data_IF_971099017122
#
_entry.id   IF_971099017122
#
_cell.length_a   1.000
_cell.length_b   1.000
_cell.length_c   1.000
_cell.angle_alpha   90.00
_cell.angle_beta   90.00
_cell.angle_gamma   90.00
#
_symmetry.space_group_name_H-M   'P 1'
#
loop_
_entity.id
_entity.type
_entity.pdbx_description
1 polymer ?
2 non-polymer ?
3 non-polymer ?
4 non-polymer ?
5 water ?
#
# COMPACT_ATOMS: atom_id res chain seq x y z
N UNK A 2 -13.51 4.49 -1.24
CA UNK A 2 -12.53 5.12 -0.36
C UNK A 2 -11.72 6.15 -1.11
N UNK A 3 -11.10 7.05 -0.35
CA UNK A 3 -10.34 8.16 -0.88
C UNK A 3 -9.03 8.21 -0.14
N UNK A 4 -7.97 8.36 -0.90
CA UNK A 4 -6.64 8.57 -0.35
C UNK A 4 -6.16 9.92 -0.86
N UNK A 5 -5.63 10.73 0.05
CA UNK A 5 -5.15 12.06 -0.26
C UNK A 5 -3.72 12.17 0.22
N UNK A 6 -2.82 12.66 -0.64
CA UNK A 6 -1.41 12.89 -0.25
C UNK A 6 -1.02 14.37 -0.37
N UNK A 7 -0.25 14.85 0.60
CA UNK A 7 0.44 16.11 0.46
C UNK A 7 1.74 15.70 -0.19
N UNK A 8 2.14 16.45 -1.22
CA UNK A 8 3.33 16.13 -2.01
C UNK A 8 4.31 17.29 -1.99
N UNK A 9 5.56 17.05 -1.60
CA UNK A 9 6.56 18.09 -1.60
C UNK A 9 7.59 17.84 -2.69
N UNK A 10 7.83 18.82 -3.55
CA UNK A 10 8.92 18.76 -4.53
C UNK A 10 10.23 18.93 -3.81
N UNK A 11 11.24 18.18 -4.19
CA UNK A 11 12.58 18.39 -3.68
C UNK A 11 13.10 19.76 -4.15
N UNK A 12 12.62 20.18 -5.32
CA UNK A 12 13.11 21.42 -5.87
C UNK A 12 12.03 22.05 -6.72
N UNK A 13 11.53 23.23 -6.30
CA UNK A 13 10.40 23.85 -7.01
C UNK A 13 10.78 24.29 -8.41
N UNK A 14 12.07 24.47 -8.69
CA UNK A 14 12.50 24.70 -10.09
C UNK A 14 11.98 23.61 -11.03
N UNK A 15 11.79 22.40 -10.51
CA UNK A 15 11.28 21.26 -11.32
C UNK A 15 9.79 21.19 -11.50
N UNK A 16 9.05 22.21 -11.07
CA UNK A 16 7.59 22.15 -11.12
C UNK A 16 7.10 21.80 -12.51
N UNK A 17 7.70 22.39 -13.52
CA UNK A 17 7.18 22.17 -14.86
C UNK A 17 7.35 20.72 -15.35
N UNK A 18 8.49 20.10 -15.06
CA UNK A 18 8.67 18.65 -15.30
C UNK A 18 7.67 17.80 -14.52
N UNK A 19 7.48 18.12 -13.25
CA UNK A 19 6.49 17.43 -12.40
C UNK A 19 5.09 17.51 -13.02
N UNK A 20 4.64 18.73 -13.28
CA UNK A 20 3.28 18.92 -13.84
C UNK A 20 3.09 18.29 -15.22
N UNK A 21 4.12 18.28 -16.06
CA UNK A 21 3.97 17.62 -17.35
C UNK A 21 3.83 16.10 -17.16
N UNK A 22 4.63 15.55 -16.24
CA UNK A 22 4.59 14.13 -15.88
C UNK A 22 3.23 13.77 -15.33
N UNK A 23 2.72 14.57 -14.38
CA UNK A 23 1.39 14.31 -13.84
C UNK A 23 0.34 14.24 -14.97
N UNK A 24 0.25 15.27 -15.78
CA UNK A 24 -0.82 15.34 -16.79
C UNK A 24 -0.70 14.35 -17.94
N UNK A 25 0.51 14.01 -18.33
CA UNK A 25 0.70 13.20 -19.53
C UNK A 25 1.22 11.79 -19.28
N UNK A 26 1.59 11.51 -18.04
CA UNK A 26 2.09 10.19 -17.70
C UNK A 26 1.25 9.62 -16.54
N UNK A 27 1.17 10.37 -15.45
CA UNK A 27 0.46 9.88 -14.26
C UNK A 27 -1.02 9.69 -14.58
N UNK A 28 -1.69 10.73 -15.08
CA UNK A 28 -3.11 10.63 -15.44
C UNK A 28 -3.30 9.58 -16.53
N UNK A 29 -2.36 9.53 -17.48
CA UNK A 29 -2.49 8.67 -18.65
C UNK A 29 -2.39 7.19 -18.29
N UNK A 30 -1.85 6.88 -17.10
CA UNK A 30 -1.63 5.49 -16.66
C UNK A 30 -2.80 4.96 -15.85
N UNK A 31 -3.67 5.85 -15.39
CA UNK A 31 -4.80 5.48 -14.56
C UNK A 31 -5.80 4.47 -15.15
N UNK A 32 -6.01 4.48 -16.50
CA UNK A 32 -6.81 3.41 -17.09
C UNK A 32 -6.26 2.00 -16.84
N UNK A 33 -4.95 1.88 -16.55
CA UNK A 33 -4.31 0.58 -16.32
C UNK A 33 -4.33 0.16 -14.85
N UNK A 34 -4.91 1.00 -13.99
CA UNK A 34 -5.03 0.69 -12.57
C UNK A 34 -6.52 0.52 -12.28
N UNK A 35 -7.01 -0.73 -12.29
CA UNK A 35 -8.44 -1.00 -12.20
C UNK A 35 -9.13 -0.43 -10.95
N UNK A 36 -8.42 -0.33 -9.82
CA UNK A 36 -9.01 0.21 -8.58
C UNK A 36 -9.24 1.73 -8.56
N UNK A 37 -8.59 2.44 -9.48
CA UNK A 37 -8.71 3.91 -9.50
C UNK A 37 -9.97 4.36 -10.23
N UNK A 38 -10.89 4.97 -9.49
CA UNK A 38 -12.14 5.49 -10.02
C UNK A 38 -12.00 6.95 -10.45
N UNK A 39 -11.26 7.74 -9.65
CA UNK A 39 -10.98 9.14 -9.97
C UNK A 39 -9.61 9.46 -9.42
N UNK A 40 -8.88 10.29 -10.14
CA UNK A 40 -7.57 10.77 -9.70
C UNK A 40 -7.35 12.16 -10.22
N UNK A 41 -6.88 13.04 -9.35
CA UNK A 41 -6.53 14.40 -9.75
C UNK A 41 -5.51 15.03 -8.81
N UNK A 42 -4.70 15.93 -9.36
CA UNK A 42 -3.61 16.57 -8.63
C UNK A 42 -3.85 18.08 -8.64
N UNK A 43 -3.44 18.78 -7.57
CA UNK A 43 -3.75 20.17 -7.36
C UNK A 43 -2.57 20.92 -6.81
N UNK A 44 -2.29 22.08 -7.42
CA UNK A 44 -1.13 22.91 -7.06
C UNK A 44 -1.50 23.79 -5.90
N UNK A 45 -0.91 23.52 -4.74
CA UNK A 45 -1.20 24.23 -3.48
C UNK A 45 -0.28 25.44 -3.22
N UNK A 46 1.00 25.31 -3.61
CA UNK A 46 2.02 26.28 -3.24
C UNK A 46 3.27 25.97 -4.00
N UNK A 47 3.97 27.02 -4.43
CA UNK A 47 5.29 26.86 -5.03
C UNK A 47 6.35 27.70 -4.30
N UNK A 48 6.12 28.02 -3.03
CA UNK A 48 7.14 28.57 -2.14
C UNK A 48 8.23 27.50 -1.97
N UNK A 49 9.51 27.86 -2.13
CA UNK A 49 10.58 26.85 -2.04
C UNK A 49 10.47 26.01 -0.77
N UNK A 50 10.28 26.67 0.37
CA UNK A 50 10.33 25.98 1.66
C UNK A 50 8.95 25.56 2.20
N UNK A 51 7.95 25.50 1.32
CA UNK A 51 6.61 25.01 1.69
C UNK A 51 6.69 23.56 2.21
N UNK A 52 5.93 23.26 3.28
CA UNK A 52 5.86 21.87 3.72
C UNK A 52 5.29 20.91 2.66
N UNK A 53 4.50 21.44 1.73
CA UNK A 53 4.04 20.67 0.57
C UNK A 53 3.63 21.61 -0.54
N UNK A 54 3.74 21.14 -1.79
CA UNK A 54 3.43 21.95 -2.98
C UNK A 54 2.17 21.52 -3.69
N UNK A 55 1.86 20.23 -3.57
CA UNK A 55 0.75 19.64 -4.32
C UNK A 55 -0.07 18.77 -3.42
N UNK A 56 -1.32 18.58 -3.82
CA UNK A 56 -2.18 17.63 -3.16
C UNK A 56 -2.76 16.71 -4.24
N UNK A 57 -2.75 15.41 -4.00
CA UNK A 57 -3.45 14.51 -4.91
C UNK A 57 -4.62 13.84 -4.19
N UNK A 58 -5.70 13.63 -4.94
CA UNK A 58 -6.92 13.02 -4.44
C UNK A 58 -7.17 11.74 -5.26
N UNK A 59 -7.14 10.59 -4.60
CA UNK A 59 -7.35 9.32 -5.28
C UNK A 59 -8.62 8.68 -4.75
N UNK A 60 -9.61 8.56 -5.62
CA UNK A 60 -10.85 7.85 -5.27
C UNK A 60 -10.74 6.41 -5.77
N UNK A 61 -10.93 5.44 -4.87
CA UNK A 61 -10.75 4.02 -5.18
C UNK A 61 -11.96 3.18 -4.77
N UNK A 62 -12.11 2.04 -5.45
CA UNK A 62 -13.22 1.12 -5.20
C UNK A 62 -13.14 0.62 -3.77
N UNK A 63 -11.99 0.09 -3.41
CA UNK A 63 -11.67 -0.23 -2.03
C UNK A 63 -10.16 -0.34 -1.90
N UNK A 64 -9.69 -0.19 -0.66
CA UNK A 64 -8.26 -0.20 -0.35
C UNK A 64 -7.59 -1.50 -0.76
N UNK A 65 -8.33 -2.59 -0.65
CA UNK A 65 -7.82 -3.90 -1.05
C UNK A 65 -7.43 -3.92 -2.53
N UNK A 66 -8.32 -3.43 -3.38
CA UNK A 66 -8.07 -3.36 -4.83
C UNK A 66 -6.89 -2.44 -5.15
N UNK A 67 -6.84 -1.27 -4.50
CA UNK A 67 -5.70 -0.33 -4.69
C UNK A 67 -4.35 -0.93 -4.30
N UNK A 68 -4.32 -1.63 -3.17
CA UNK A 68 -3.11 -2.28 -2.70
C UNK A 68 -2.52 -3.27 -3.71
N UNK A 69 -3.40 -4.05 -4.35
CA UNK A 69 -3.00 -4.94 -5.43
C UNK A 69 -2.42 -4.16 -6.61
N UNK A 70 -3.10 -3.09 -7.01
CA UNK A 70 -2.64 -2.23 -8.11
C UNK A 70 -1.27 -1.65 -7.83
N UNK A 72 1.15 -3.16 -6.34
CA UNK A 72 2.14 -4.22 -6.49
C UNK A 72 2.42 -4.55 -7.96
N UNK A 73 1.68 -3.93 -8.87
CA UNK A 73 1.90 -4.11 -10.30
C UNK A 73 3.14 -3.34 -10.74
N UNK A 74 3.72 -3.72 -11.87
CA UNK A 74 4.87 -3.00 -12.44
C UNK A 74 4.41 -1.69 -13.10
N UNK A 75 3.12 -1.59 -13.41
CA UNK A 75 2.52 -0.34 -13.87
C UNK A 75 2.72 0.75 -12.81
N UNK A 76 2.40 0.42 -11.56
CA UNK A 76 2.57 1.33 -10.45
C UNK A 76 4.03 1.61 -10.14
N UNK A 77 4.87 0.58 -10.18
CA UNK A 77 6.29 0.73 -9.87
C UNK A 77 6.95 1.76 -10.79
N UNK A 78 6.46 1.82 -12.02
CA UNK A 78 6.97 2.77 -13.00
C UNK A 78 6.59 4.21 -12.69
N UNK A 79 5.39 4.39 -12.15
CA UNK A 79 4.96 5.70 -11.66
C UNK A 79 5.80 6.15 -10.46
N UNK A 80 5.87 5.31 -9.42
CA UNK A 80 6.73 5.58 -8.24
C UNK A 80 8.18 5.95 -8.57
N UNK A 81 8.80 5.22 -9.51
CA UNK A 81 10.21 5.47 -9.84
C UNK A 81 10.42 6.92 -10.31
N UNK A 82 9.55 7.36 -11.21
CA UNK A 82 9.61 8.71 -11.77
C UNK A 82 9.26 9.75 -10.71
N UNK A 83 8.16 9.51 -10.00
CA UNK A 83 7.70 10.39 -8.93
C UNK A 83 8.80 10.68 -7.92
N UNK A 84 9.48 9.61 -7.50
CA UNK A 84 10.51 9.67 -6.48
C UNK A 84 11.79 10.44 -6.84
N UNK A 85 11.98 10.74 -8.12
CA UNK A 85 13.12 11.57 -8.56
C UNK A 85 12.84 13.05 -8.31
N UNK A 87 9.88 14.23 -6.03
CA UNK A 87 8.89 14.54 -5.00
C UNK A 87 8.78 13.48 -3.93
N UNK A 88 8.16 13.82 -2.79
CA UNK A 88 7.91 12.85 -1.75
C UNK A 88 6.53 13.11 -1.15
N UNK A 89 5.88 12.05 -0.70
CA UNK A 89 4.63 12.17 0.02
C UNK A 89 5.04 12.55 1.44
N UNK A 90 4.41 13.59 2.00
CA UNK A 90 4.74 14.05 3.36
C UNK A 90 3.56 13.85 4.35
N UNK A 91 2.39 13.51 3.83
CA UNK A 91 1.27 13.15 4.65
C UNK A 91 0.30 12.35 3.81
N UNK A 92 -0.33 11.36 4.45
CA UNK A 92 -1.44 10.66 3.82
C UNK A 92 -2.69 10.82 4.69
N UNK A 93 -3.81 11.17 4.07
CA UNK A 93 -5.13 11.16 4.70
C UNK A 93 -5.95 10.14 3.93
N UNK A 94 -6.80 9.38 4.62
CA UNK A 94 -7.62 8.37 3.97
C UNK A 94 -8.96 8.18 4.71
N UNK A 95 -10.02 7.90 3.96
CA UNK A 95 -11.27 7.53 4.58
C UNK A 95 -12.21 6.80 3.63
N UNK A 96 -13.25 6.24 4.23
CA UNK A 96 -14.33 5.59 3.52
C UNK A 96 -15.43 6.60 3.29
N UNK A 97 -15.92 6.67 2.06
CA UNK A 97 -16.90 7.69 1.72
C UNK A 97 -18.21 7.45 2.46
N UNK A 98 -18.84 8.55 2.87
CA UNK A 98 -20.22 8.50 3.35
C UNK A 98 -21.16 8.62 2.17
N UNK A 99 -21.93 7.56 1.91
CA UNK A 99 -22.94 7.56 0.85
C UNK A 99 -22.34 7.71 -0.52
N UNK A 100 -23.09 8.36 -1.41
CA UNK A 100 -22.69 8.44 -2.82
C UNK A 100 -22.03 9.77 -3.19
N UNK A 101 -21.97 10.72 -2.23
CA UNK A 101 -21.41 12.05 -2.51
C UNK A 101 -22.35 12.91 -3.34
N UNK A 102 -21.89 14.09 -3.72
CA UNK A 102 -22.62 14.97 -4.63
C UNK A 102 -21.77 15.22 -5.87
N UNK A 103 -22.40 15.17 -7.05
CA UNK A 103 -21.73 15.55 -8.30
C UNK A 103 -22.70 16.34 -9.16
N UNK A 104 -22.31 17.55 -9.55
CA UNK A 104 -23.15 18.45 -10.33
C UNK A 104 -23.58 17.86 -11.67
N UNK A 105 -24.79 18.21 -12.10
CA UNK A 105 -25.31 17.79 -13.40
C UNK A 105 -24.58 18.47 -14.56
N UNK B 2 -3.93 0.41 13.59
CA UNK B 2 -4.66 -0.28 12.53
C UNK B 2 -4.16 -1.70 12.36
N UNK B 3 -5.01 -2.56 11.82
CA UNK B 3 -4.70 -3.96 11.59
C UNK B 3 -5.02 -4.26 10.15
N UNK B 4 -4.08 -4.92 9.48
CA UNK B 4 -4.28 -5.41 8.12
C UNK B 4 -4.13 -6.93 8.15
N UNK B 5 -5.09 -7.62 7.54
CA UNK B 5 -5.15 -9.06 7.54
C UNK B 5 -5.25 -9.51 6.09
N UNK B 6 -4.39 -10.47 5.71
CA UNK B 6 -4.44 -11.08 4.38
C UNK B 6 -4.74 -12.58 4.40
N UNK B 7 -5.60 -13.04 3.49
CA UNK B 7 -5.72 -14.46 3.22
C UNK B 7 -4.64 -14.68 2.17
N UNK B 8 -3.82 -15.71 2.39
CA UNK B 8 -2.70 -16.05 1.49
C UNK B 8 -2.87 -17.44 0.89
N UNK B 9 -2.80 -17.55 -0.44
CA UNK B 9 -2.92 -18.84 -1.11
C UNK B 9 -1.60 -19.21 -1.74
N UNK B 10 -1.07 -20.38 -1.39
CA UNK B 10 0.13 -20.94 -2.06
C UNK B 10 -0.22 -21.36 -3.48
N UNK B 11 0.67 -21.13 -4.43
CA UNK B 11 0.47 -21.66 -5.78
C UNK B 11 0.57 -23.17 -5.75
N UNK B 12 1.32 -23.68 -4.79
CA UNK B 12 1.57 -25.08 -4.71
C UNK B 12 1.81 -25.50 -3.27
N UNK B 13 0.94 -26.33 -2.70
CA UNK B 13 1.08 -26.71 -1.27
C UNK B 13 2.31 -27.56 -1.01
N UNK B 14 2.85 -28.21 -2.04
CA UNK B 14 4.18 -28.85 -1.93
C UNK B 14 5.25 -27.90 -1.38
N UNK B 15 5.12 -26.60 -1.67
CA UNK B 15 6.07 -25.59 -1.18
C UNK B 15 5.90 -25.09 0.25
N UNK B 16 4.97 -25.65 1.02
CA UNK B 16 4.70 -25.11 2.36
C UNK B 16 5.95 -25.03 3.22
N UNK B 17 6.82 -26.05 3.12
CA UNK B 17 8.09 -26.11 3.87
C UNK B 17 8.88 -24.81 3.65
N UNK B 18 9.16 -24.51 2.38
CA UNK B 18 9.91 -23.32 1.97
C UNK B 18 9.22 -22.04 2.36
N UNK B 19 7.89 -22.01 2.21
CA UNK B 19 7.09 -20.86 2.60
C UNK B 19 7.24 -20.59 4.09
N UNK B 20 6.99 -21.60 4.91
CA UNK B 20 7.06 -21.45 6.38
C UNK B 20 8.46 -21.11 6.90
N UNK B 21 9.49 -21.66 6.28
CA UNK B 21 10.83 -21.29 6.70
C UNK B 21 11.09 -19.81 6.37
N UNK B 22 10.71 -19.40 5.16
CA UNK B 22 10.85 -18.02 4.72
C UNK B 22 10.11 -17.08 5.69
N UNK B 23 8.88 -17.44 6.05
CA UNK B 23 8.12 -16.63 7.01
C UNK B 23 8.87 -16.45 8.34
N UNK B 24 9.24 -17.55 8.96
CA UNK B 24 9.80 -17.49 10.31
C UNK B 24 11.20 -16.94 10.35
N UNK B 25 11.97 -17.14 9.29
CA UNK B 25 13.38 -16.76 9.32
C UNK B 25 13.74 -15.57 8.44
N UNK B 26 12.82 -15.15 7.57
CA UNK B 26 13.11 -14.01 6.70
C UNK B 26 12.04 -12.94 6.93
N UNK B 27 10.77 -13.32 6.77
CA UNK B 27 9.66 -12.35 6.90
C UNK B 27 9.65 -11.74 8.30
N UNK B 28 9.48 -12.59 9.33
CA UNK B 28 9.52 -12.12 10.72
C UNK B 28 10.81 -11.37 11.03
N UNK B 29 11.95 -11.87 10.52
CA UNK B 29 13.26 -11.34 10.87
C UNK B 29 13.46 -9.94 10.33
N UNK B 30 12.70 -9.56 9.31
CA UNK B 30 12.83 -8.26 8.62
C UNK B 30 11.95 -7.18 9.25
N UNK B 31 10.94 -7.59 10.01
CA UNK B 31 10.02 -6.66 10.66
C UNK B 31 10.67 -5.52 11.48
N UNK B 32 11.82 -5.78 12.16
CA UNK B 32 12.50 -4.69 12.88
C UNK B 32 12.88 -3.52 11.96
N UNK B 33 13.08 -3.81 10.68
CA UNK B 33 13.45 -2.82 9.67
C UNK B 33 12.26 -2.04 9.09
N UNK B 34 11.05 -2.36 9.54
CA UNK B 34 9.85 -1.67 9.05
C UNK B 34 9.21 -0.97 10.24
N UNK B 35 9.53 0.33 10.43
CA UNK B 35 9.14 1.07 11.65
C UNK B 35 7.64 1.08 11.97
N UNK B 36 6.76 1.05 10.96
CA UNK B 36 5.30 1.06 11.20
C UNK B 36 4.73 -0.24 11.74
N UNK B 37 5.49 -1.33 11.65
CA UNK B 37 5.02 -2.64 12.11
C UNK B 37 5.20 -2.82 13.61
N UNK B 38 4.08 -2.93 14.31
CA UNK B 38 4.03 -3.10 15.77
C UNK B 38 3.94 -4.59 16.18
N UNK B 39 3.19 -5.37 15.41
CA UNK B 39 3.09 -6.83 15.58
C UNK B 39 2.89 -7.44 14.21
N UNK B 40 3.41 -8.64 14.02
CA UNK B 40 3.17 -9.37 12.78
C UNK B 40 3.22 -10.85 13.07
N UNK B 41 2.24 -11.59 12.55
CA UNK B 41 2.21 -13.05 12.70
C UNK B 41 1.43 -13.73 11.58
N UNK B 42 1.87 -14.93 11.20
CA UNK B 42 1.26 -15.72 10.12
C UNK B 42 0.70 -17.00 10.72
N UNK B 43 -0.41 -17.52 10.19
CA UNK B 43 -1.13 -18.66 10.76
C UNK B 43 -1.52 -19.62 9.67
N UNK B 44 -1.26 -20.91 9.90
CA UNK B 44 -1.60 -21.98 8.96
C UNK B 44 -3.06 -22.36 9.09
N UNK B 45 -3.84 -22.07 8.05
CA UNK B 45 -5.29 -22.29 8.04
C UNK B 45 -5.73 -23.60 7.37
N UNK B 46 -5.08 -23.92 6.25
CA UNK B 46 -5.42 -25.10 5.45
C UNK B 46 -4.24 -25.43 4.56
N UNK B 47 -4.02 -26.73 4.37
CA UNK B 47 -3.09 -27.19 3.34
C UNK B 47 -3.76 -28.14 2.34
N UNK B 48 -5.08 -28.04 2.18
CA UNK B 48 -5.81 -28.66 1.06
C UNK B 48 -5.31 -28.02 -0.24
N UNK B 49 -4.99 -28.84 -1.23
CA UNK B 49 -4.43 -28.29 -2.47
C UNK B 49 -5.31 -27.22 -3.08
N UNK B 50 -6.63 -27.43 -3.09
CA UNK B 50 -7.54 -26.50 -3.74
C UNK B 50 -8.20 -25.46 -2.82
N UNK B 51 -7.66 -25.29 -1.61
CA UNK B 51 -8.20 -24.34 -0.63
C UNK B 51 -8.17 -22.94 -1.26
N UNK B 52 -9.22 -22.13 -1.03
CA UNK B 52 -9.12 -20.76 -1.51
C UNK B 52 -8.01 -19.95 -0.82
N UNK B 53 -7.54 -20.40 0.35
CA UNK B 53 -6.39 -19.79 1.01
C UNK B 53 -5.83 -20.79 1.99
N UNK B 54 -4.52 -20.69 2.26
CA UNK B 54 -3.79 -21.62 3.13
C UNK B 54 -3.35 -20.99 4.44
N UNK B 55 -3.08 -19.68 4.39
CA UNK B 55 -2.47 -18.94 5.51
C UNK B 55 -3.20 -17.65 5.72
N UNK B 56 -3.13 -17.18 6.96
CA UNK B 56 -3.65 -15.88 7.30
C UNK B 56 -2.51 -15.09 7.95
N UNK B 57 -2.28 -13.86 7.49
CA UNK B 57 -1.36 -12.99 8.22
C UNK B 57 -2.10 -11.82 8.85
N UNK B 58 -1.65 -11.45 10.04
CA UNK B 58 -2.18 -10.35 10.83
C UNK B 58 -1.07 -9.31 11.06
N UNK B 59 -1.27 -8.11 10.53
CA UNK B 59 -0.27 -7.04 10.67
C UNK B 59 -0.87 -5.91 11.49
N UNK B 60 -0.30 -5.66 12.67
CA UNK B 60 -0.70 -4.53 13.50
C UNK B 60 0.26 -3.37 13.22
N UNK B 61 -0.30 -2.23 12.80
CA UNK B 61 0.51 -1.06 12.41
C UNK B 61 0.12 0.20 13.18
N UNK B 62 1.07 1.13 13.25
CA UNK B 62 0.88 2.41 13.91
C UNK B 62 -0.22 3.18 13.20
N UNK B 63 -0.06 3.39 11.92
CA UNK B 63 -1.13 3.91 11.07
C UNK B 63 -0.85 3.52 9.65
N UNK B 64 -1.91 3.54 8.85
CA UNK B 64 -1.85 3.19 7.45
C UNK B 64 -0.84 4.02 6.65
N UNK B 65 -0.72 5.29 7.02
CA UNK B 65 0.22 6.21 6.35
C UNK B 65 1.67 5.72 6.49
N UNK B 66 2.04 5.36 7.72
CA UNK B 66 3.38 4.88 8.05
C UNK B 66 3.67 3.55 7.35
N UNK B 67 2.72 2.62 7.42
CA UNK B 67 2.86 1.33 6.69
C UNK B 67 3.05 1.54 5.18
N UNK B 68 2.23 2.40 4.59
CA UNK B 68 2.36 2.72 3.17
C UNK B 68 3.75 3.20 2.75
N UNK B 69 4.36 4.00 3.63
CA UNK B 69 5.73 4.47 3.44
C UNK B 69 6.69 3.28 3.48
N UNK B 70 6.52 2.40 4.48
CA UNK B 70 7.34 1.19 4.61
C UNK B 70 7.24 0.29 3.40
N UNK B 72 7.04 1.16 0.36
CA UNK B 72 7.78 1.69 -0.77
C UNK B 72 9.30 1.53 -0.63
N UNK B 73 9.76 1.10 0.54
CA UNK B 73 11.18 0.84 0.76
C UNK B 73 11.64 -0.39 -0.02
N UNK B 74 12.94 -0.50 -0.24
CA UNK B 74 13.51 -1.65 -0.95
C UNK B 74 13.57 -2.90 -0.05
N UNK B 75 13.51 -2.67 1.26
CA UNK B 75 13.40 -3.73 2.25
C UNK B 75 12.10 -4.52 2.01
N UNK B 76 10.99 -3.79 1.83
CA UNK B 76 9.70 -4.39 1.59
C UNK B 76 9.61 -5.05 0.21
N UNK B 77 10.26 -4.44 -0.78
CA UNK B 77 10.26 -4.97 -2.14
C UNK B 77 10.97 -6.32 -2.21
N UNK B 78 11.93 -6.51 -1.32
CA UNK B 78 12.68 -7.77 -1.23
C UNK B 78 11.84 -8.90 -0.65
N UNK B 79 11.02 -8.57 0.35
CA UNK B 79 10.01 -9.49 0.88
C UNK B 79 8.97 -9.86 -0.17
N UNK B 80 8.37 -8.85 -0.81
CA UNK B 80 7.39 -9.09 -1.89
C UNK B 80 7.92 -10.02 -2.99
N UNK B 81 9.14 -9.77 -3.43
CA UNK B 81 9.72 -10.56 -4.51
C UNK B 81 9.81 -12.06 -4.19
N UNK B 82 10.24 -12.37 -2.96
CA UNK B 82 10.28 -13.76 -2.49
C UNK B 82 8.87 -14.33 -2.34
N UNK B 83 8.00 -13.57 -1.67
CA UNK B 83 6.59 -13.96 -1.43
C UNK B 83 5.86 -14.33 -2.73
N UNK B 84 5.98 -13.47 -3.74
CA UNK B 84 5.26 -13.63 -5.00
C UNK B 84 5.76 -14.81 -5.87
N UNK B 85 6.86 -15.44 -5.47
CA UNK B 85 7.32 -16.67 -6.13
C UNK B 85 6.54 -17.90 -5.65
N UNK B 87 3.30 -17.47 -3.45
CA UNK B 87 1.99 -17.19 -2.86
C UNK B 87 1.35 -15.90 -3.39
N UNK B 88 0.05 -15.72 -3.14
CA UNK B 88 -0.64 -14.50 -3.53
C UNK B 88 -1.64 -14.15 -2.45
N UNK B 89 -1.86 -12.85 -2.25
CA UNK B 89 -2.91 -12.37 -1.36
C UNK B 89 -4.22 -12.50 -2.14
N UNK B 90 -5.21 -13.15 -1.53
CA UNK B 90 -6.51 -13.34 -2.18
C UNK B 90 -7.64 -12.51 -1.52
N UNK B 91 -7.36 -11.92 -0.37
CA UNK B 91 -8.29 -11.00 0.25
C UNK B 91 -7.52 -10.17 1.27
N UNK B 92 -7.91 -8.91 1.38
CA UNK B 92 -7.38 -8.03 2.41
C UNK B 92 -8.54 -7.58 3.30
N UNK B 93 -8.34 -7.63 4.62
CA UNK B 93 -9.29 -7.10 5.60
C UNK B 93 -8.51 -6.06 6.38
N UNK B 94 -9.09 -4.90 6.67
CA UNK B 94 -8.37 -3.87 7.42
C UNK B 94 -9.33 -3.06 8.27
N UNK B 95 -8.88 -2.63 9.44
CA UNK B 95 -9.63 -1.69 10.24
C UNK B 95 -8.78 -0.98 11.27
N UNK B 96 -9.39 0.03 11.89
CA UNK B 96 -8.83 0.82 12.96
C UNK B 96 -9.25 0.22 14.28
N UNK B 97 -8.28 0.03 15.17
CA UNK B 97 -8.55 -0.66 16.42
C UNK B 97 -9.50 0.12 17.32
N UNK B 98 -10.38 -0.61 17.96
CA UNK B 98 -11.21 -0.03 19.03
C UNK B 98 -10.42 -0.05 20.34
N UNK B 99 -10.05 1.13 20.83
CA UNK B 99 -9.37 1.26 22.11
C UNK B 99 -8.03 0.56 22.14
N UNK B 100 -7.69 0.00 23.30
CA UNK B 100 -6.37 -0.56 23.59
C UNK B 100 -6.25 -2.05 23.28
N UNK B 101 -7.38 -2.72 23.09
CA UNK B 101 -7.38 -4.18 22.97
C UNK B 101 -7.19 -4.83 24.33
N UNK B 102 -7.07 -6.15 24.34
CA UNK B 102 -6.76 -6.87 25.55
C UNK B 102 -5.52 -7.70 25.32
N UNK B 103 -4.66 -7.79 26.33
CA UNK B 103 -3.49 -8.66 26.27
C UNK B 103 -3.28 -9.25 27.65
N UNK B 104 -3.18 -10.58 27.71
CA UNK B 104 -2.97 -11.31 28.96
C UNK B 104 -1.65 -10.91 29.62
N UNK B 105 -1.59 -10.97 30.95
CA UNK B 105 -0.40 -10.58 31.72
C UNK B 105 0.93 -11.11 31.21
#
# INVERSE_FOLDING_TARGET
XETIIHKIRLFDVAQADAFEFWVQNVDYATCPDLPSVVRFDVHRASLQANAPYHYVEVIKITDRAAFDADXETSTFAGLVQAFSRXAEVVEELAGEQLGSGYAAG
XETIIHKIRLFDVAQADAFEFWVQNVDYATCPDLPSVVRFDVHRASLQANAPYHYVEVIKITDRAAFDADXETSTFAGLVQAFSRXAEVVEELAGEQLGSGYAAG
#
